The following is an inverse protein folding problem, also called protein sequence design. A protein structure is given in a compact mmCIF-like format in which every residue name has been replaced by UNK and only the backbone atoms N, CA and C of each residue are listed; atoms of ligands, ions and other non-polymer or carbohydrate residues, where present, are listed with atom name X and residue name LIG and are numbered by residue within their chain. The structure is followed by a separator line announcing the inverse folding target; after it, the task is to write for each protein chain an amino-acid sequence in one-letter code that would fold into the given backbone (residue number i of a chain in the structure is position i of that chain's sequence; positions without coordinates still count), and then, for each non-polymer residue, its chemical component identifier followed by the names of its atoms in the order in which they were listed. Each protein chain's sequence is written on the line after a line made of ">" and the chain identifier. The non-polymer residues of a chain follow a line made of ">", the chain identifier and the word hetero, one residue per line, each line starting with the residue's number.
data_IF_035964649001
#
_entry.id   IF_035964649001
#
_cell.length_a   1.000
_cell.length_b   1.000
_cell.length_c   1.000
_cell.angle_alpha   90.00
_cell.angle_beta   90.00
_cell.angle_gamma   90.00
#
_symmetry.space_group_name_H-M   'P 1'
#
loop_
_entity.id
_entity.type
_entity.pdbx_description
1 polymer ?
#
# COMPACT_ATOMS: atom_id res chain seq x y z
N UNK A 1 12.44 -8.76 3.74
CA UNK A 1 13.97 -8.31 3.19
C UNK A 1 13.88 -6.92 3.04
N UNK A 2 13.18 -5.71 3.97
CA UNK A 2 12.94 -4.42 3.98
C UNK A 2 14.42 -3.53 4.69
N UNK A 3 14.99 -4.48 5.54
CA UNK A 3 15.80 -4.32 6.62
C UNK A 3 17.06 -3.92 5.49
N UNK A 4 18.60 -3.29 6.34
CA UNK A 4 19.71 -3.33 5.48
C UNK A 4 20.20 -4.84 5.40
N UNK A 5 20.86 -5.57 4.40
CA UNK A 5 21.01 -6.38 3.91
C UNK A 5 22.47 -6.83 3.52
N UNK A 6 23.76 -7.41 4.05
CA UNK A 6 24.72 -7.67 3.24
C UNK A 6 24.39 -8.52 2.03
N UNK A 7 25.32 -8.48 1.21
CA UNK A 7 25.61 -9.20 -0.35
C UNK A 7 25.16 -10.43 -0.03
N UNK A 8 25.72 -11.06 1.20
CA UNK A 8 25.64 -12.67 1.71
C UNK A 8 24.59 -13.26 1.62
N UNK A 9 23.42 -12.24 1.95
CA UNK A 9 22.21 -12.37 2.46
C UNK A 9 21.54 -12.23 1.37
N UNK A 10 21.76 -11.33 0.43
CA UNK A 10 20.72 -11.27 -0.73
C UNK A 10 21.13 -12.34 -1.87
N UNK A 11 22.69 -12.64 -1.53
CA UNK A 11 23.02 -13.83 -2.77
C UNK A 11 21.86 -14.71 -2.00
N UNK A 12 21.73 -15.15 -0.97
CA UNK A 12 20.87 -16.34 -0.35
C UNK A 12 19.53 -16.39 -0.70
N UNK A 13 19.07 -15.22 -0.27
CA UNK A 13 17.69 -15.00 -0.90
C UNK A 13 17.51 -15.31 -2.26
N UNK A 14 18.83 -14.83 -3.13
CA UNK A 14 18.52 -15.14 -4.72
C UNK A 14 18.53 -16.78 -5.02
N UNK A 15 19.35 -17.27 -4.79
CA UNK A 15 19.18 -18.66 -4.29
C UNK A 15 18.69 -19.40 -4.34
N UNK A 16 17.62 -19.28 -2.64
CA UNK A 16 16.74 -19.77 -2.25
C UNK A 16 15.54 -19.62 -3.49
N UNK A 17 14.72 -18.08 -3.94
CA UNK A 17 13.81 -18.34 -5.10
C UNK A 17 14.16 -18.77 -6.14
N UNK A 18 15.73 -19.29 -6.62
CA UNK A 18 16.28 -19.85 -7.85
C UNK A 18 15.66 -21.15 -7.82
N UNK A 19 16.16 -21.75 -6.71
CA UNK A 19 16.08 -23.09 -5.98
C UNK A 19 14.49 -23.84 -6.37
N UNK A 20 14.00 -22.90 -5.50
CA UNK A 20 12.75 -22.38 -5.46
C UNK A 20 11.81 -22.90 -6.83
N UNK A 21 11.79 -21.71 -7.39
CA UNK A 21 11.34 -21.23 -8.42
C UNK A 21 11.38 -21.92 -9.69
N UNK A 22 12.57 -22.82 -9.80
CA UNK A 22 13.23 -23.98 -10.83
C UNK A 22 12.20 -25.04 -10.60
N UNK A 23 11.45 -25.24 -9.63
CA UNK A 23 10.74 -27.09 -9.83
C UNK A 23 9.65 -26.79 -10.48
N UNK A 24 9.52 -27.76 -11.51
CA UNK A 24 7.90 -28.11 -12.20
C UNK A 24 7.33 -28.19 -11.48
N UNK A 25 7.11 -28.86 -10.24
CA UNK A 25 6.16 -29.40 -9.56
C UNK A 25 5.61 -28.56 -8.22
N UNK A 26 5.29 -27.22 -8.33
CA UNK A 26 5.21 -26.39 -7.59
C UNK A 26 4.04 -25.57 -7.61
N UNK A 27 3.69 -24.94 -6.42
CA UNK A 27 3.02 -23.68 -6.33
C UNK A 27 3.09 -22.45 -6.64
N UNK A 28 2.27 -21.27 -7.18
CA UNK A 28 3.02 -20.07 -7.79
C UNK A 28 3.29 -19.48 -6.42
N UNK A 29 4.58 -18.72 -6.47
CA UNK A 29 5.21 -17.77 -5.19
C UNK A 29 4.86 -16.69 -5.50
N UNK A 30 4.30 -16.23 -4.38
CA UNK A 30 4.29 -14.91 -4.79
C UNK A 30 4.86 -14.20 -3.23
N UNK A 31 5.99 -13.18 -3.55
CA UNK A 31 6.99 -12.89 -2.45
C UNK A 31 6.13 -11.65 -1.82
N UNK A 32 5.89 -11.59 -0.33
CA UNK A 32 5.75 -10.12 0.19
C UNK A 32 6.74 -9.95 0.96
N UNK A 33 6.47 -8.28 0.49
CA UNK A 33 7.29 -7.42 1.60
C UNK A 33 6.90 -6.14 2.52
N UNK A 34 7.13 -5.85 3.39
CA UNK A 34 6.11 -5.01 4.21
C UNK A 34 6.93 -4.16 5.30
N UNK A 35 6.19 -3.13 5.88
CA UNK A 35 6.85 -1.92 6.68
C UNK A 35 7.64 -0.72 5.81
N UNK A 36 8.72 -0.94 4.86
CA UNK A 36 9.64 -0.39 4.39
C UNK A 36 9.92 -1.10 2.96
N UNK A 37 10.62 0.11 2.32
CA UNK A 37 11.19 -0.19 0.89
C UNK A 37 12.10 -1.12 0.70
N UNK A 38 12.23 -2.27 -0.04
CA UNK A 38 13.66 -3.41 -0.50
C UNK A 38 14.45 -3.05 -0.85
N UNK A 39 15.14 -1.37 -1.00
CA UNK A 39 16.51 -1.30 -1.43
C UNK A 39 17.21 -2.15 -2.40
N UNK A 40 18.27 -2.40 -1.70
CA UNK A 40 19.17 -3.54 -2.75
C UNK A 40 18.39 -5.00 -3.12
N UNK A 41 17.60 -5.13 -2.50
CA UNK A 41 16.43 -7.21 -2.35
C UNK A 41 15.38 -6.39 -3.62
N UNK A 42 15.47 -5.08 -4.02
CA UNK A 42 14.41 -4.81 -4.82
C UNK A 42 15.02 -5.55 -6.39
N UNK A 43 16.13 -5.07 -7.06
CA UNK A 43 16.50 -5.95 -8.12
C UNK A 43 16.68 -7.27 -8.14
N UNK A 44 17.18 -8.12 -6.89
CA UNK A 44 16.90 -9.15 -6.74
C UNK A 44 15.91 -10.38 -7.20
N UNK A 45 14.87 -9.40 -6.52
CA UNK A 45 13.41 -10.04 -6.01
C UNK A 45 12.82 -10.19 -7.49
N UNK A 46 13.17 -9.08 -7.94
CA UNK A 46 12.22 -8.86 -9.49
C UNK A 46 13.03 -9.28 -10.74
N UNK A 47 13.71 -9.83 -10.69
CA UNK A 47 15.09 -10.66 -11.49
C UNK A 47 14.37 -12.49 -11.33
N UNK A 48 13.78 -12.89 -9.42
CA UNK A 48 13.69 -13.88 -9.02
C UNK A 48 12.59 -14.82 -9.81
N UNK A 49 12.78 -16.08 -10.14
CA UNK A 49 11.95 -17.13 -10.75
C UNK A 49 10.41 -17.24 -10.23
N UNK A 50 9.81 -16.16 -9.56
CA UNK A 50 8.67 -16.20 -8.59
C UNK A 50 7.27 -15.13 -9.70
N UNK A 51 6.36 -15.67 -9.65
CA UNK A 51 4.86 -15.22 -10.14
C UNK A 51 4.48 -14.08 -10.09
N UNK A 52 5.28 -13.36 -8.56
CA UNK A 52 5.07 -12.34 -8.33
C UNK A 52 4.98 -11.75 -6.81
N UNK A 53 5.57 -10.19 -6.75
CA UNK A 53 5.78 -9.32 -5.35
C UNK A 53 4.49 -8.63 -5.07
N UNK A 54 4.43 -8.64 -3.46
CA UNK A 54 3.12 -7.97 -2.85
C UNK A 54 4.33 -6.98 -1.71
N UNK A 55 3.95 -5.76 -2.31
CA UNK A 55 4.97 -4.54 -1.91
C UNK A 55 4.07 -3.35 -1.55
N UNK A 56 4.58 -2.86 -0.26
CA UNK A 56 3.76 -1.98 0.75
C UNK A 56 4.30 -0.34 -0.15
N UNK A 57 3.34 0.28 -0.56
CA UNK A 57 3.25 1.64 -1.44
C UNK A 57 2.97 2.61 -0.64
N UNK A 58 3.21 2.39 1.12
CA UNK A 58 2.43 3.68 2.22
C UNK A 58 4.00 4.01 2.86
N UNK A 59 3.44 5.17 3.13
CA UNK A 59 4.64 5.70 4.24
C UNK A 59 5.82 5.81 3.33
N UNK A 60 7.07 5.47 4.12
CA UNK A 60 8.71 5.43 3.83
C UNK A 60 8.55 4.25 2.34
N UNK A 61 7.95 3.60 2.39
CA UNK A 61 8.00 2.03 1.20
C UNK A 61 7.28 2.83 0.26
N UNK A 62 6.64 3.88 0.15
CA UNK A 62 5.92 4.33 -1.14
C UNK A 62 7.33 4.83 -2.30
N UNK A 63 8.59 4.87 -2.14
CA UNK A 63 9.73 4.77 -3.00
C UNK A 63 9.77 3.66 -3.72
N UNK A 64 9.49 2.75 -3.23
CA UNK A 64 9.19 0.99 -4.15
C UNK A 64 8.88 1.35 -5.68
N UNK A 65 7.99 2.71 -5.70
CA UNK A 65 7.51 3.02 -7.33
C UNK A 65 8.86 3.76 -7.99
N UNK A 66 9.61 4.93 -7.75
CA UNK A 66 10.86 4.83 -8.31
C UNK A 66 11.52 3.57 -8.82
N UNK A 67 11.72 2.79 -7.10
CA UNK A 67 12.26 1.94 -7.36
C UNK A 67 12.16 0.40 -8.52
N UNK A 68 11.04 0.23 -8.78
CA UNK A 68 10.31 -0.25 -9.57
C UNK A 68 11.08 -0.01 -11.11
N UNK A 69 10.80 1.22 -10.93
CA UNK A 69 10.48 2.28 -12.24
C UNK A 69 11.87 1.79 -13.05
N UNK A 70 13.19 2.03 -11.77
CA UNK A 70 14.54 2.09 -11.61
C UNK A 70 15.16 0.28 -12.46
N UNK A 71 14.48 -0.26 -12.02
CA UNK A 71 14.52 -1.76 -12.36
C UNK A 71 14.38 -2.30 -13.91
N UNK A 72 13.21 -1.62 -14.13
CA UNK A 72 12.87 -1.58 -15.38
C UNK A 72 10.94 -2.42 -14.81
N UNK A 73 10.64 -2.50 -13.84
CA UNK A 73 9.58 -2.97 -13.75
C UNK A 73 9.08 -4.65 -13.26
N UNK A 74 8.19 -5.17 -13.38
CA UNK A 74 8.13 -6.59 -13.37
C UNK A 74 7.50 -6.94 -14.55
N UNK A 75 8.24 -7.13 -15.65
CA UNK A 75 7.47 -7.90 -16.65
C UNK A 75 7.34 -9.40 -16.36
N UNK A 76 6.50 -9.73 -17.50
CA UNK A 76 5.69 -11.44 -16.62
C UNK A 76 5.17 -11.07 -15.43
N UNK A 77 5.26 -10.51 -14.23
CA UNK A 77 5.02 -10.95 -13.26
C UNK A 77 3.65 -10.19 -12.76
N UNK A 78 3.04 -10.73 -11.83
CA UNK A 78 1.78 -10.08 -10.64
C UNK A 78 2.29 -9.36 -9.64
N UNK A 79 2.11 -8.09 -9.75
CA UNK A 79 2.28 -6.82 -8.57
C UNK A 79 1.11 -6.64 -7.50
N UNK A 80 0.89 -7.47 -6.40
CA UNK A 80 0.04 -6.84 -5.08
C UNK A 80 0.94 -5.85 -4.26
N UNK A 81 -0.27 -5.06 -4.98
CA UNK A 81 -0.06 -3.32 -4.52
C UNK A 81 -0.85 -3.38 -2.94
N UNK A 82 0.45 -2.94 -1.93
CA UNK A 82 -0.13 -2.51 -0.98
C UNK A 82 -0.22 -1.26 -0.66
N UNK A 83 -1.61 -0.02 -1.00
CA UNK A 83 -1.56 1.20 -1.22
C UNK A 83 -2.79 1.40 -0.15
N UNK A 84 -3.13 0.47 0.85
CA UNK A 84 -4.47 1.04 1.98
C UNK A 84 -3.13 0.70 3.51
N UNK A 85 -2.78 1.65 4.34
CA UNK A 85 -2.31 2.08 5.33
C UNK A 85 -2.89 0.60 6.22
N UNK A 86 -2.53 -0.37 6.56
CA UNK A 86 -2.37 -1.83 7.59
C UNK A 86 -1.67 -1.11 8.81
N UNK A 87 -1.10 -0.48 9.03
CA UNK A 87 -0.51 -0.09 10.46
C UNK A 87 -1.15 1.00 11.04
N UNK A 88 -2.19 1.96 10.28
CA UNK A 88 -2.48 3.24 10.87
C UNK A 88 -4.08 3.23 10.68
N UNK A 89 -4.79 3.92 11.56
CA UNK A 89 -5.99 3.96 11.79
C UNK A 89 -6.86 4.95 10.66
N UNK A 90 -6.24 5.87 10.18
CA UNK A 90 -7.01 6.98 9.31
C UNK A 90 -7.55 6.10 7.88
N UNK A 91 -8.56 6.54 7.57
CA UNK A 91 -8.77 6.19 6.06
C UNK A 91 -7.75 6.51 5.35
N UNK A 92 -7.73 6.10 3.94
CA UNK A 92 -7.03 5.75 2.66
C UNK A 92 -7.65 7.34 1.78
N UNK A 93 -6.67 7.96 1.34
CA UNK A 93 -6.63 8.75 0.15
C UNK A 93 -6.36 8.09 -1.54
N UNK A 94 -8.00 7.87 -1.68
CA UNK A 94 -8.38 6.72 -2.55
C UNK A 94 -8.41 7.76 -4.24
N UNK A 95 -7.91 8.73 -4.30
CA UNK A 95 -7.84 9.68 -5.41
C UNK A 95 -5.81 9.25 -5.62
N UNK A 96 -5.08 9.20 -4.55
CA UNK A 96 -3.61 9.23 -4.35
C UNK A 96 -3.41 7.62 -4.46
N UNK A 97 -4.22 6.83 -4.08
CA UNK A 97 -4.07 5.65 -4.50
C UNK A 97 -4.63 4.95 -5.81
N UNK A 98 -5.22 5.38 -6.45
CA UNK A 98 -5.68 5.19 -7.62
C UNK A 98 -4.61 5.72 -8.33
N UNK A 99 -4.31 7.01 -8.22
CA UNK A 99 -3.32 7.31 -9.25
C UNK A 99 -1.80 6.21 -9.31
N UNK A 100 -1.46 6.17 -7.57
CA UNK A 100 -0.22 5.14 -7.55
C UNK A 100 -0.65 3.83 -8.53
N UNK A 101 -2.18 3.36 -8.38
CA UNK A 101 -2.12 2.05 -8.96
C UNK A 101 -2.01 2.43 -10.39
N UNK A 102 -2.53 3.48 -11.11
CA UNK A 102 -2.56 3.51 -12.52
C UNK A 102 -0.93 3.55 -12.96
N UNK A 103 -0.35 3.99 -12.28
CA UNK A 103 1.83 4.42 -13.11
C UNK A 103 1.98 2.66 -12.63
N UNK A 104 0.87 1.93 -11.81
CA UNK A 104 1.89 0.22 -12.00
C UNK A 104 1.68 -0.44 -12.59
N UNK A 105 0.19 -0.06 -13.12
CA UNK A 105 -0.21 -0.97 -14.58
C UNK A 105 0.86 -0.87 -15.86
N UNK A 106 1.66 0.40 -15.71
CA UNK A 106 2.41 0.08 -16.58
C UNK A 106 3.68 -0.51 -16.07
N UNK A 107 4.23 -0.76 -14.98
CA UNK A 107 5.17 -1.11 -14.03
C UNK A 107 5.18 -2.75 -13.84
N UNK A 108 4.29 -3.42 -14.04
CA UNK A 108 3.87 -4.65 -14.27
C UNK A 108 2.55 -5.71 -14.96
N UNK A 109 2.35 -6.84 -15.56
CA UNK A 109 1.88 -7.51 -16.14
C UNK A 109 0.47 -7.14 -15.46
N UNK A 110 0.03 -7.81 -14.34
CA UNK A 110 -1.03 -7.54 -13.51
C UNK A 110 -0.82 -7.13 -12.41
N UNK A 111 -1.43 -5.76 -11.56
CA UNK A 111 -1.56 -5.04 -10.63
C UNK A 111 -3.02 -5.87 -9.46
N UNK A 112 -3.20 -5.62 -8.62
CA UNK A 112 -4.32 -6.45 -7.81
C UNK A 112 -4.28 -5.45 -6.18
N UNK A 113 -4.79 -5.01 -6.14
CA UNK A 113 -4.92 -4.18 -4.78
C UNK A 113 -4.90 -4.53 -3.62
N UNK A 114 -4.28 -4.23 -2.71
CA UNK A 114 -3.85 -4.72 -1.36
C UNK A 114 -3.97 -3.52 0.27
N UNK A 115 -3.89 -4.34 1.36
CA UNK A 115 -3.07 -3.59 2.23
C UNK A 115 -1.62 -3.45 2.45
N UNK A 116 -0.72 -2.52 2.70
CA UNK A 116 0.52 -2.37 2.88
C UNK A 116 1.26 -3.61 3.82
N UNK A 117 0.43 -4.11 4.60
CA UNK A 117 0.99 -5.28 5.68
C UNK A 117 -0.39 -5.90 6.02
N UNK A 118 -0.08 -6.76 6.95
CA UNK A 118 -1.47 -7.92 7.53
C UNK A 118 -2.11 -6.61 8.41
N UNK A 119 -3.75 -6.61 8.32
CA UNK A 119 -4.36 -5.85 9.19
C UNK A 119 -4.96 -6.21 10.24
N UNK A 120 -3.76 -6.89 10.74
CA UNK A 120 -3.44 -7.42 12.41
C UNK A 120 -3.42 -6.47 13.59
N UNK A 121 -2.29 -5.29 12.60
CA UNK A 121 -1.88 -3.78 13.00
C UNK A 121 -2.72 -2.60 13.12
N UNK A 122 -4.34 -2.96 13.09
CA UNK A 122 -4.95 -1.63 13.50
C UNK A 122 -6.10 -2.42 13.80
N UNK A 123 -7.42 -1.75 15.02
CA UNK A 123 -8.41 -2.32 15.44
C UNK A 123 -9.37 -3.39 13.96
N UNK A 124 -9.91 -3.84 14.95
CA UNK A 124 -11.36 -4.32 13.87
C UNK A 124 -12.34 -3.90 13.27
N UNK A 125 -13.07 -2.61 13.54
CA UNK A 125 -14.43 -1.89 13.19
C UNK A 125 -14.41 -0.74 13.82
N UNK A 126 -14.06 0.05 13.46
CA UNK A 126 -14.76 1.93 13.61
C UNK A 126 -15.76 2.21 14.02
N UNK A 127 -16.90 1.46 13.50
CA UNK A 127 -18.66 1.02 13.92
C UNK A 127 -18.84 0.96 15.49
N UNK A 128 -17.53 0.24 15.98
CA UNK A 128 -17.62 -0.37 17.09
C UNK A 128 -17.61 0.59 18.14
N UNK A 129 -16.75 1.81 18.00
CA UNK A 129 -16.57 3.07 18.89
C UNK A 129 -17.75 4.11 18.96
N UNK A 130 -18.60 3.98 20.32
CA UNK A 130 -19.71 4.72 20.64
C UNK A 130 -19.29 6.14 20.72
N UNK A 131 -17.92 6.19 22.08
CA UNK A 131 -17.42 7.82 22.65
C UNK A 131 -17.06 8.14 21.48
N UNK A 132 -16.11 7.62 20.66
CA UNK A 132 -15.65 8.91 19.56
C UNK A 132 -16.59 9.84 19.29
N UNK A 133 -16.19 10.68 19.24
CA UNK A 133 -17.14 12.28 18.28
C UNK A 133 -16.99 12.04 17.26
N UNK A 134 -18.28 11.79 16.05
CA UNK A 134 -18.79 11.54 15.11
C UNK A 134 -17.86 11.77 13.50
N UNK A 135 -17.49 13.38 13.95
CA UNK A 135 -16.64 14.27 12.87
C UNK A 135 -14.94 13.07 13.25
N UNK A 136 -14.52 12.73 14.08
CA UNK A 136 -12.96 11.82 14.25
C UNK A 136 -13.87 10.83 13.60
N UNK A 137 -14.62 10.20 13.95
CA UNK A 137 -15.20 8.31 13.41
C UNK A 137 -14.84 8.81 11.83
N UNK A 138 -15.57 9.61 11.56
CA UNK A 138 -15.40 9.57 10.15
C UNK A 138 -13.85 9.66 9.09
N UNK A 139 -12.86 10.06 10.22
CA UNK A 139 -11.57 10.06 9.95
C UNK A 139 -11.08 8.83 10.08
N UNK A 140 -11.36 7.53 10.70
CA UNK A 140 -11.13 6.41 11.16
C UNK A 140 -11.85 5.64 10.08
N UNK A 141 -10.78 4.81 9.95
CA UNK A 141 -10.72 3.20 8.79
C UNK A 141 -10.01 2.60 9.96
N UNK A 142 -10.93 1.64 10.38
CA UNK A 142 -10.11 0.42 11.15
C UNK A 142 -10.09 -1.23 10.05
N UNK A 143 -9.88 -2.31 9.94
CA UNK A 143 -9.39 -3.45 9.62
C UNK A 143 -10.83 -3.63 8.21
N UNK A 144 -12.05 -3.49 8.92
CA UNK A 144 -13.05 -3.80 8.05
C UNK A 144 -13.58 -2.88 7.14
N UNK A 145 -13.33 -1.15 7.63
CA UNK A 145 -13.27 -0.33 6.80
C UNK A 145 -12.14 -0.19 5.62
N UNK A 146 -10.97 -0.46 6.10
CA UNK A 146 -9.85 -0.83 5.05
C UNK A 146 -10.22 -1.95 3.95
N UNK A 147 -11.21 -2.96 4.37
CA UNK A 147 -11.48 -3.99 3.41
C UNK A 147 -12.56 -3.58 2.03
N UNK A 148 -12.91 -2.56 2.58
CA UNK A 148 -13.97 -2.21 2.08
C UNK A 148 -13.36 -1.03 1.00
N UNK A 149 -12.05 -0.59 1.42
CA UNK A 149 -11.26 0.58 0.72
C UNK A 149 -10.61 0.29 -0.13
N UNK A 150 -10.23 -1.38 -0.31
CA UNK A 150 -9.38 -1.92 -1.30
C UNK A 150 -10.09 -2.42 -2.14
N UNK A 151 -11.88 -2.78 -1.87
CA UNK A 151 -12.16 -3.28 -2.87
C UNK A 151 -12.86 -2.11 -3.71
N UNK A 152 -13.19 -1.02 -2.94
CA UNK A 152 -13.33 -0.25 -4.12
C UNK A 152 -12.12 0.29 -4.87
N UNK A 153 -10.87 0.84 -3.86
CA UNK A 153 -10.06 0.64 -5.34
C UNK A 153 -9.58 -0.19 -6.31
N UNK A 154 -10.22 -1.38 -6.09
CA UNK A 154 -9.95 -2.48 -6.81
C UNK A 154 -10.66 -2.29 -8.64
N UNK A 155 -12.36 -2.06 -7.83
CA UNK A 155 -13.24 -1.91 -8.53
C UNK A 155 -13.03 -0.57 -9.44
N UNK A 156 -12.49 0.68 -8.41
CA UNK A 156 -12.24 2.10 -9.48
C UNK A 156 -10.85 1.66 -10.93
N UNK A 157 -9.97 0.87 -10.14
CA UNK A 157 -8.61 0.24 -11.29
C UNK A 157 -9.24 -0.34 -12.22
N UNK A 158 -10.62 -1.40 -12.35
CA UNK A 158 -10.64 -2.40 -13.08
C UNK A 158 -12.07 -1.73 -14.06
N UNK A 159 -12.67 -0.84 -13.50
CA UNK A 159 -14.26 -0.34 -14.18
C UNK A 159 -13.82 1.41 -14.62
N UNK A 160 -12.85 1.51 -13.94
CA UNK A 160 -12.90 3.32 -13.72
C UNK A 160 -13.40 4.26 -12.52
N UNK A 161 -12.82 5.04 -12.44
CA UNK A 161 -12.96 6.14 -11.39
C UNK A 161 -15.20 6.59 -11.50
N UNK A 162 -15.70 6.64 -12.64
CA UNK A 162 -16.89 6.46 -12.51
C UNK A 162 -17.69 5.80 -11.56
N UNK A 163 -17.27 4.66 -11.91
CA UNK A 163 -18.09 3.34 -11.04
C UNK A 163 -17.99 3.40 -9.30
N UNK A 164 -17.25 4.26 -9.03
CA UNK A 164 -16.79 4.50 -7.66
C UNK A 164 -16.96 6.05 -7.55
N UNK A 165 -18.07 7.34 -8.11
CA UNK A 165 -17.85 8.61 -8.11
C UNK A 165 -18.56 9.02 -6.90
N UNK A 166 -19.10 8.37 -6.13
CA UNK A 166 -19.98 8.45 -5.03
C UNK A 166 -19.39 8.18 -3.78
N UNK A 167 -18.27 6.86 -3.48
CA UNK A 167 -17.34 6.72 -2.37
C UNK A 167 -15.91 7.79 -3.60
N UNK A 168 -15.39 7.97 -3.82
CA UNK A 168 -14.65 9.04 -4.23
C UNK A 168 -15.30 10.45 -3.65
N UNK A 169 -16.19 11.05 -3.59
CA UNK A 169 -16.71 12.03 -3.69
C UNK A 169 -16.81 11.95 -1.75
N UNK A 170 -17.20 11.29 -0.99
CA UNK A 170 -17.21 10.82 0.24
C UNK A 170 -16.28 11.01 1.00
N UNK A 171 -15.17 10.08 0.19
CA UNK A 171 -14.01 9.95 1.09
C UNK A 171 -13.59 11.60 0.37
N UNK A 172 -13.29 11.94 -0.38
CA UNK A 172 -12.49 13.63 -0.67
C UNK A 172 -13.39 14.91 0.75
N UNK A 173 -14.62 14.37 0.81
CA UNK A 173 -15.24 15.57 1.72
C UNK A 173 -14.57 14.42 3.16
N UNK A 174 -14.28 13.57 3.50
CA UNK A 174 -13.67 13.02 4.83
C UNK A 174 -12.24 14.06 5.29
N UNK A 175 -11.80 13.70 3.61
CA UNK A 175 -10.32 14.07 3.87
C UNK A 175 -10.12 15.70 4.42
N UNK A 176 -11.19 16.48 3.48
CA UNK A 176 -11.39 17.81 3.11
C UNK A 176 -11.68 18.43 5.11
N UNK A 177 -12.69 17.83 5.30
CA UNK A 177 -13.05 18.01 6.71
C UNK A 177 -12.12 18.00 7.75
N UNK A 178 -10.91 16.82 7.67
CA UNK A 178 -10.06 16.40 8.48
C UNK A 178 -8.92 17.37 8.22
N UNK A 179 -8.68 17.79 7.16
CA UNK A 179 -7.24 19.22 6.91
C UNK A 179 -7.51 20.02 7.21
N UNK A 180 -9.27 20.71 7.19
CA UNK A 180 -9.61 21.89 7.64
C UNK A 180 -10.01 22.13 8.83
N UNK A 181 -10.10 20.90 9.91
CA UNK A 181 -10.46 20.74 11.20
C UNK A 181 -9.67 22.37 12.14
N UNK A 182 -9.97 22.57 13.22
CA UNK A 182 -9.44 23.43 14.21
C UNK A 182 -8.77 22.39 14.99
N UNK A 183 -9.37 21.04 15.08
CA UNK A 183 -9.09 20.28 15.79
C UNK A 183 -7.74 19.75 15.90
N UNK A 184 -7.06 19.73 14.30
CA UNK A 184 -6.04 19.42 13.98
C UNK A 184 -5.31 20.45 13.43
N UNK A 185 -5.33 21.76 13.62
CA UNK A 185 -5.12 23.30 13.43
C UNK A 185 -4.97 23.99 14.16
N UNK A 186 -4.13 24.05 14.92
CA UNK A 186 -3.72 25.02 16.26
C UNK A 186 -2.60 26.03 15.73
N UNK A 187 -3.24 26.98 16.11
CA UNK A 187 -2.61 28.50 15.52
C UNK A 187 -1.11 28.62 16.43
N UNK A 188 -1.25 28.89 17.55
CA UNK A 188 -0.25 28.23 18.64
C UNK A 188 1.07 27.70 18.28
N UNK A 189 0.64 26.67 18.24
CA UNK A 189 1.83 25.65 17.67
C UNK A 189 2.53 26.01 16.59
N UNK A 190 2.19 26.31 15.33
CA UNK A 190 2.22 27.16 13.74
C UNK A 190 3.14 28.30 14.24
N UNK A 191 2.24 29.12 15.34
CA UNK A 191 3.80 29.75 15.27
C UNK A 191 5.06 29.93 16.33
N UNK A 192 4.71 28.77 17.30
CA UNK A 192 6.24 28.33 18.24
C UNK A 192 6.83 27.61 16.79
N UNK A 193 6.53 26.97 16.27
CA UNK A 193 7.49 26.18 15.29
C UNK A 193 8.08 26.85 14.00
N UNK A 194 7.02 28.15 13.61
CA UNK A 194 8.00 28.68 12.39
C UNK A 194 8.79 30.13 13.49
N UNK A 195 9.38 29.90 14.67
CA UNK A 195 10.19 30.98 15.11
C UNK A 195 11.77 29.76 15.48
#
# INVERSE_FOLDING_TARGET
>A
LVQDRTPAELNAAARAYRDLGALTDRPRLLVASYFDRLGDALPVLAKAPVEGLALDFTGPAAAHLEGLAAVGGLPGKRLVAGVVDGRNIWVNDLEKSLATLGTLLGLADRVDVSASCSLLHVPLDAAAEKDVDPQIRRWLSFAKQKTAEITTLARGLSRGTDAIAGELAANRAALASRAGSPITRNPAVRARAGA
#
